data_IF_995805856551
#
_entry.id   IF_995805856551
#
_cell.length_a   1.000
_cell.length_b   1.000
_cell.length_c   1.000
_cell.angle_alpha   90.00
_cell.angle_beta   90.00
_cell.angle_gamma   90.00
#
_symmetry.space_group_name_H-M   'P 1'
#
loop_
_entity.id
_entity.type
_entity.pdbx_description
1 polymer ?
#
# COMPACT_ATOMS: atom_id res chain seq x y z
N UNK A 1 -21.15 7.69 -3.19
CA UNK A 1 -20.13 8.86 -4.18
C UNK A 1 -19.52 7.88 -5.30
N UNK A 2 -20.08 8.02 -6.78
CA UNK A 2 -19.02 7.05 -7.69
C UNK A 2 -17.94 8.70 -8.21
N UNK A 3 -16.79 8.43 -7.87
CA UNK A 3 -15.85 8.57 -8.64
C UNK A 3 -15.41 8.45 -10.06
N UNK A 4 -16.11 9.56 -10.85
CA UNK A 4 -15.61 9.24 -12.42
C UNK A 4 -14.49 9.87 -12.81
N UNK A 5 -13.35 8.98 -12.94
CA UNK A 5 -11.98 9.94 -13.12
C UNK A 5 -11.61 9.79 -14.24
N UNK A 6 -11.84 10.29 -15.01
CA UNK A 6 -11.73 10.46 -16.92
C UNK A 6 -9.65 10.82 -17.12
N UNK A 7 -9.25 9.61 -17.27
CA UNK A 7 -8.10 9.19 -18.00
C UNK A 7 -8.26 8.44 -19.15
N UNK A 8 -8.81 9.03 -19.95
CA UNK A 8 -8.55 9.40 -21.02
C UNK A 8 -10.37 9.59 -22.14
N UNK A 9 -10.49 10.42 -22.75
CA UNK A 9 -11.47 10.76 -23.44
C UNK A 9 -12.03 9.92 -24.06
N UNK A 10 -13.49 9.08 -23.63
CA UNK A 10 -14.26 7.68 -24.45
C UNK A 10 -14.29 6.64 -23.67
N UNK A 11 -14.09 6.42 -22.23
CA UNK A 11 -14.52 4.91 -21.89
C UNK A 11 -14.62 5.18 -20.23
N UNK A 12 -16.15 5.62 -20.17
CA UNK A 12 -16.37 5.37 -18.36
C UNK A 12 -15.30 4.08 -17.73
N UNK A 13 -14.22 4.05 -17.56
CA UNK A 13 -13.69 2.98 -16.51
C UNK A 13 -14.26 3.15 -15.07
N UNK A 14 -15.08 2.59 -14.84
CA UNK A 14 -15.38 2.09 -13.60
C UNK A 14 -14.18 1.44 -12.95
N UNK A 15 -13.14 2.58 -12.19
CA UNK A 15 -12.23 1.70 -11.48
C UNK A 15 -13.26 0.90 -10.06
N UNK A 16 -12.88 -0.35 -10.15
CA UNK A 16 -13.17 -1.05 -8.52
C UNK A 16 -12.14 -0.55 -7.90
N UNK A 17 -12.94 -0.27 -6.48
CA UNK A 17 -12.05 -0.18 -5.56
C UNK A 17 -11.46 -1.88 -4.83
N UNK A 18 -10.23 -1.29 -4.91
CA UNK A 18 -9.01 -2.42 -4.74
C UNK A 18 -8.62 -2.16 -3.41
N UNK A 19 -8.33 -3.05 -2.50
CA UNK A 19 -7.73 -2.81 -1.00
C UNK A 19 -6.31 -3.15 -1.13
N UNK A 20 -5.31 -2.34 -0.62
CA UNK A 20 -3.59 -2.37 -0.46
C UNK A 20 -3.51 -2.06 0.17
N UNK A 21 -1.67 -2.46 0.41
CA UNK A 21 -1.05 -2.46 1.48
C UNK A 21 0.74 -1.57 0.89
N UNK A 22 0.85 -0.69 1.98
CA UNK A 22 2.37 -0.18 1.58
C UNK A 22 3.39 -0.62 2.01
N UNK A 23 4.16 -0.89 1.55
CA UNK A 23 5.71 -1.79 2.07
C UNK A 23 6.39 -0.26 1.48
N UNK A 24 7.65 -0.26 2.46
CA UNK A 24 8.48 0.73 2.17
C UNK A 24 9.90 0.64 3.08
N UNK A 25 10.85 0.27 2.24
CA UNK A 25 11.98 0.13 2.52
C UNK A 25 13.16 1.19 1.97
N UNK A 26 14.08 0.97 2.94
CA UNK A 26 14.92 2.25 2.75
C UNK A 26 16.11 1.87 3.93
N UNK A 27 17.44 2.91 3.64
CA UNK A 27 18.53 3.06 4.60
C UNK A 27 18.53 4.75 4.93
N UNK A 28 19.46 4.79 5.80
CA UNK A 28 19.34 6.45 6.50
C UNK A 28 18.40 7.02 7.63
N UNK A 29 18.07 8.26 7.95
CA UNK A 29 17.22 8.74 8.54
C UNK A 29 16.41 9.42 8.37
N UNK A 30 15.70 9.17 6.91
CA UNK A 30 14.56 9.93 6.33
C UNK A 30 13.53 9.44 7.27
N UNK A 31 12.60 10.97 7.37
CA UNK A 31 11.65 10.49 7.52
C UNK A 31 10.45 10.18 6.27
N UNK A 32 9.21 8.89 6.89
CA UNK A 32 8.83 8.37 5.76
C UNK A 32 7.54 8.71 5.82
N UNK A 33 7.23 10.22 6.24
CA UNK A 33 5.81 10.57 6.09
C UNK A 33 5.25 11.43 4.62
N UNK A 34 6.64 11.57 4.16
CA UNK A 34 6.58 12.53 3.02
C UNK A 34 6.13 11.39 1.52
N UNK A 35 6.68 9.79 1.94
CA UNK A 35 6.61 8.78 1.02
C UNK A 35 5.13 8.51 1.39
N UNK A 36 4.82 8.06 2.64
CA UNK A 36 3.35 7.88 2.62
C UNK A 36 2.33 8.66 2.20
N UNK A 37 2.60 10.19 2.43
CA UNK A 37 1.53 10.81 1.80
C UNK A 37 1.90 10.85 0.36
N UNK A 38 2.58 10.51 -0.51
CA UNK A 38 2.59 10.23 -1.68
C UNK A 38 1.86 9.54 -1.95
N UNK A 39 2.31 7.85 -1.61
CA UNK A 39 1.79 6.52 -1.76
C UNK A 39 -0.14 7.09 -1.70
N UNK A 40 0.08 7.74 -0.41
CA UNK A 40 -1.64 7.58 -0.28
C UNK A 40 -2.39 8.38 -1.64
N UNK A 41 -1.58 9.55 -2.64
CA UNK A 41 -2.39 10.34 -3.45
C UNK A 41 -2.24 9.11 -4.17
N UNK A 42 -1.09 8.22 -4.38
CA UNK A 42 -1.50 7.21 -5.94
C UNK A 42 -2.59 6.28 -5.54
N UNK A 43 -2.38 6.02 -4.49
CA UNK A 43 -3.45 4.99 -3.75
C UNK A 43 -4.76 5.77 -4.32
N UNK A 44 -5.52 6.66 -3.75
CA UNK A 44 -6.31 8.04 -4.22
C UNK A 44 -7.34 7.72 -6.00
N UNK A 45 -5.49 7.66 -6.42
CA UNK A 45 -5.80 7.83 -8.24
C UNK A 45 -6.65 6.40 -8.73
N UNK A 46 -5.59 5.41 -8.09
CA UNK A 46 -6.06 4.11 -8.54
C UNK A 46 -6.99 3.38 -7.70
N UNK A 47 -8.13 4.09 -7.06
CA UNK A 47 -9.57 3.53 -6.09
C UNK A 47 -8.59 2.34 -4.92
N UNK A 48 -7.66 2.73 -4.61
CA UNK A 48 -6.77 1.61 -3.56
C UNK A 48 -7.10 2.44 -1.94
N UNK A 49 -8.00 1.35 -1.20
CA UNK A 49 -8.22 1.21 0.34
C UNK A 49 -7.28 0.86 0.66
N UNK A 50 -5.89 2.22 1.73
CA UNK A 50 -4.99 1.35 2.20
C UNK A 50 -5.74 0.16 3.17
N UNK A 51 -5.16 -1.11 3.56
CA UNK A 51 -5.59 -1.75 4.88
C UNK A 51 -4.35 -1.41 6.09
N UNK A 52 -3.09 -1.19 5.17
CA UNK A 52 -1.93 -0.88 6.34
C UNK A 52 -0.65 -0.55 5.21
N UNK A 53 0.60 -0.43 6.16
CA UNK A 53 1.68 -0.20 5.91
C UNK A 53 2.84 -0.81 7.16
N UNK A 54 3.52 -0.99 5.98
CA UNK A 54 5.17 -1.67 6.80
C UNK A 54 5.93 -0.94 6.29
N UNK A 55 7.15 -0.85 7.41
CA UNK A 55 8.02 -0.23 7.33
C UNK A 55 9.47 -0.38 7.52
N UNK A 56 10.67 -0.58 6.71
CA UNK A 56 11.65 -1.40 7.36
C UNK A 56 12.75 -0.17 6.77
N UNK A 57 12.98 1.42 7.12
CA UNK A 57 13.78 2.48 7.27
C UNK A 57 15.29 2.30 7.49
N UNK A 58 15.66 0.85 8.12
CA UNK A 58 17.19 1.18 9.15
C UNK A 58 18.27 0.02 8.08
N UNK A 59 17.90 0.02 6.58
CA UNK A 59 18.67 -1.06 5.58
C UNK A 59 20.13 -0.79 5.88
N UNK A 60 20.47 0.19 5.82
CA UNK A 60 21.94 0.48 6.01
C UNK A 60 22.69 0.11 6.99
N UNK A 61 21.79 -0.19 8.38
CA UNK A 61 22.57 -0.83 9.44
C UNK A 61 21.45 -2.48 9.70
N UNK A 62 20.86 -2.79 8.64
CA UNK A 62 20.40 -4.15 9.15
C UNK A 62 19.07 -4.66 8.27
N UNK A 63 19.26 -5.49 7.24
CA UNK A 63 19.03 -5.74 6.00
C UNK A 63 17.75 -6.18 5.92
N UNK A 64 16.64 -5.33 4.99
CA UNK A 64 14.82 -5.54 5.31
C UNK A 64 14.77 -6.59 5.73
N UNK A 65 15.37 -8.18 5.17
CA UNK A 65 15.11 -9.83 5.30
C UNK A 65 15.27 -10.11 6.48
N UNK A 66 15.40 -9.30 7.02
CA UNK A 66 16.40 -9.24 8.68
C UNK A 66 15.40 -8.79 9.32
N UNK A 67 14.55 -7.71 9.34
CA UNK A 67 13.73 -7.05 9.70
C UNK A 67 12.65 -7.89 10.31
N UNK A 68 12.88 -8.87 11.39
CA UNK A 68 11.71 -9.45 11.96
C UNK A 68 10.65 -9.04 12.16
N UNK A 69 10.35 -7.88 12.59
CA UNK A 69 8.80 -6.77 13.12
C UNK A 69 8.27 -6.43 11.68
N UNK A 70 9.23 -6.12 10.83
CA UNK A 70 9.04 -5.70 8.69
C UNK A 70 8.05 -7.09 8.66
N UNK A 71 8.87 -8.13 8.64
CA UNK A 71 8.38 -9.43 8.05
C UNK A 71 6.98 -9.68 8.72
N UNK A 72 7.17 -9.79 9.89
CA UNK A 72 5.42 -10.19 10.79
C UNK A 72 4.46 -9.35 10.28
N UNK A 73 4.84 -8.37 10.01
CA UNK A 73 3.86 -7.12 9.81
C UNK A 73 3.39 -7.63 8.43
N UNK A 74 4.38 -7.74 7.72
CA UNK A 74 3.75 -8.33 5.99
C UNK A 74 3.15 -9.91 6.16
N UNK A 75 3.50 -10.61 6.66
CA UNK A 75 2.27 -11.50 7.17
C UNK A 75 1.05 -11.27 7.15
N UNK A 76 1.29 -10.58 8.57
CA UNK A 76 -0.31 -10.33 9.05
C UNK A 76 -0.93 -9.99 7.65
N UNK A 77 -0.86 -8.63 6.93
CA UNK A 77 -1.27 -7.77 6.37
C UNK A 77 -1.51 -8.81 5.13
N UNK A 78 -0.73 -10.03 4.57
CA UNK A 78 -1.06 -10.80 3.35
C UNK A 78 -2.31 -11.72 3.69
N UNK A 79 -2.20 -12.22 4.90
CA UNK A 79 -3.39 -12.93 5.35
C UNK A 79 -4.91 -12.15 5.85
N UNK A 80 -4.65 -10.78 5.60
CA UNK A 80 -5.54 -9.86 6.18
C UNK A 80 -6.30 -9.89 4.58
N UNK A 81 -5.12 -9.49 3.97
CA UNK A 81 -5.80 -9.63 1.90
C UNK A 81 -6.07 -10.66 1.67
N UNK A 82 -5.77 -11.89 2.10
CA UNK A 82 -6.29 -12.98 1.50
C UNK A 82 -7.82 -13.11 2.33
N UNK A 83 -8.16 -12.84 3.15
CA UNK A 83 -9.20 -12.72 3.92
C UNK A 83 -10.24 -11.96 3.77
N UNK A 84 -9.99 -10.71 2.86
CA UNK A 84 -10.68 -9.88 2.40
C UNK A 84 -11.21 -10.15 0.72
N UNK A 85 -10.41 -10.76 0.46
CA UNK A 85 -10.72 -11.11 -0.88
C UNK A 85 -11.57 -12.56 -1.04
N UNK A 86 -11.45 -13.47 -0.33
CA UNK A 86 -12.42 -14.53 -0.24
C UNK A 86 -13.99 -13.50 0.40
N UNK A 87 -14.37 -12.81 1.24
CA UNK A 87 -14.99 -12.38 1.21
C UNK A 87 -15.91 -11.35 0.41
N UNK A 88 -15.37 -11.01 -1.11
CA UNK A 88 -15.65 -10.88 -1.99
C UNK A 88 -16.51 -11.69 -3.18
N UNK A 89 -16.36 -12.73 -3.07
CA UNK A 89 -16.88 -13.94 -3.44
C UNK A 89 -17.65 -14.86 -3.13
#
# INVERSE_FOLDING_TARGET
MIFKRCIRRGVDLELKEKKGVLILTGGGDGSPNDVIKRANIIFRHINVKSIGKVLSLNTNKKPANQDTKALNRVKELALKLNELNKANY
#
